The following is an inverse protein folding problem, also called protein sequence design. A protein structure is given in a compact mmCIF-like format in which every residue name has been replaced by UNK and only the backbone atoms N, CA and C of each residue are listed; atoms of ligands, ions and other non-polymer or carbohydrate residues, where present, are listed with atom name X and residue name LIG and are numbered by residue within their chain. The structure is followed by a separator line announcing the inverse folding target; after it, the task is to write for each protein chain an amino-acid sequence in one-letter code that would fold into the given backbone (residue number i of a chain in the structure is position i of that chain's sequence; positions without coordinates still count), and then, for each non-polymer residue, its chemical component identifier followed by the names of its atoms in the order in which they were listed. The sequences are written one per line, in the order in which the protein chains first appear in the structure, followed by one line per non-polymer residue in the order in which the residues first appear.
data_IF_916387500073
#
_entry.id   IF_916387500073
#
_cell.length_a   1.000
_cell.length_b   1.000
_cell.length_c   1.000
_cell.angle_alpha   90.00
_cell.angle_beta   90.00
_cell.angle_gamma   90.00
#
_symmetry.space_group_name_H-M   'P 1'
#
loop_
_entity.id
_entity.type
_entity.pdbx_description
1 polymer ?
#
# COMPACT_ATOMS: atom_id res chain seq x y z
N UNK A 1 38.79 -23.91 11.14
CA UNK A 1 37.45 -24.21 10.88
C UNK A 1 36.95 -25.21 10.04
N UNK A 2 37.06 -26.45 9.64
CA UNK A 2 36.26 -26.96 9.11
C UNK A 2 34.71 -26.66 8.95
N UNK A 3 33.75 -25.69 9.26
CA UNK A 3 32.29 -25.89 8.46
C UNK A 3 31.72 -25.83 7.36
N UNK A 4 30.86 -27.49 7.17
CA UNK A 4 29.97 -27.07 5.84
C UNK A 4 29.00 -25.79 6.33
N UNK A 5 28.95 -25.42 5.11
CA UNK A 5 27.82 -24.73 4.57
C UNK A 5 26.46 -25.29 4.07
N UNK A 6 25.08 -25.34 4.06
CA UNK A 6 23.60 -25.89 3.78
C UNK A 6 23.29 -24.61 3.34
N UNK A 7 22.37 -25.20 1.94
CA UNK A 7 21.21 -23.98 2.04
C UNK A 7 19.93 -25.03 1.99
N UNK A 8 19.15 -24.45 2.66
CA UNK A 8 17.58 -24.77 2.55
C UNK A 8 17.45 -25.78 2.23
N UNK A 9 17.71 -25.91 0.69
CA UNK A 9 17.56 -26.87 -0.32
C UNK A 9 18.26 -28.28 -0.20
N UNK A 10 19.57 -27.93 0.25
CA UNK A 10 20.80 -29.12 0.69
C UNK A 10 19.63 -30.24 0.24
N UNK A 11 18.62 -31.10 1.05
CA UNK A 11 18.45 -32.71 1.17
C UNK A 11 17.49 -32.48 -0.42
N UNK A 12 17.50 -31.65 -0.95
CA UNK A 12 16.61 -31.68 -2.43
C UNK A 12 17.36 -31.77 -3.43
N UNK A 13 18.78 -31.68 -3.73
CA UNK A 13 20.08 -30.95 -4.62
C UNK A 13 20.61 -30.02 -4.77
N UNK A 14 20.00 -29.36 -3.82
CA UNK A 14 20.78 -27.75 -4.13
C UNK A 14 20.20 -27.24 -5.00
N UNK A 15 20.90 -25.94 -5.52
CA UNK A 15 20.65 -24.74 -6.38
C UNK A 15 21.29 -25.13 -7.60
N UNK A 16 22.17 -26.11 -7.55
CA UNK A 16 23.07 -26.26 -8.68
C UNK A 16 23.99 -24.88 -9.38
N UNK A 17 24.43 -24.72 -10.39
CA UNK A 17 24.88 -23.44 -10.82
C UNK A 17 23.62 -22.41 -10.83
N UNK A 18 23.86 -21.40 -10.68
CA UNK A 18 22.62 -20.14 -10.62
C UNK A 18 23.89 -18.54 -10.65
N UNK A 19 23.21 -17.58 -11.49
CA UNK A 19 23.68 -16.38 -11.44
C UNK A 19 23.77 -15.52 -9.77
N UNK A 20 24.30 -14.58 -9.83
CA UNK A 20 24.39 -13.79 -8.25
C UNK A 20 22.79 -13.42 -7.88
N UNK A 21 22.07 -12.56 -9.10
CA UNK A 21 20.83 -12.21 -9.18
C UNK A 21 19.87 -13.63 -8.66
N UNK A 22 20.28 -15.22 -8.89
CA UNK A 22 19.13 -15.53 -8.98
C UNK A 22 19.49 -16.59 -7.45
N UNK A 23 20.85 -16.30 -6.86
CA UNK A 23 20.86 -16.75 -5.96
C UNK A 23 20.55 -15.68 -4.55
N UNK A 24 20.76 -14.81 -4.76
CA UNK A 24 19.74 -13.44 -4.26
C UNK A 24 18.10 -13.64 -4.01
N UNK A 25 17.79 -14.24 -5.17
CA UNK A 25 16.32 -14.27 -5.03
C UNK A 25 16.10 -15.59 -4.22
N UNK A 26 16.41 -16.37 -4.45
CA UNK A 26 16.31 -17.49 -3.72
C UNK A 26 16.43 -17.95 -2.32
N UNK A 27 17.49 -17.02 -1.92
CA UNK A 27 17.86 -17.02 -0.40
C UNK A 27 19.40 -18.05 -0.48
N UNK A 28 20.06 -17.93 -1.56
CA UNK A 28 20.97 -19.19 -1.20
C UNK A 28 22.16 -18.34 -0.77
N UNK A 29 22.43 -19.27 0.95
CA UNK A 29 23.86 -18.99 1.80
C UNK A 29 24.96 -18.93 1.03
N UNK A 30 25.13 -20.25 0.31
CA UNK A 30 26.23 -20.47 -0.28
C UNK A 30 26.42 -19.58 -1.70
N UNK A 31 25.64 -19.18 -2.36
CA UNK A 31 25.66 -18.45 -3.22
C UNK A 31 26.04 -17.16 -2.94
N UNK A 32 25.45 -16.15 -1.98
CA UNK A 32 26.04 -14.83 -1.33
C UNK A 32 27.12 -14.89 -0.69
N UNK A 33 27.25 -16.01 0.63
CA UNK A 33 28.67 -16.21 0.59
C UNK A 33 29.86 -16.05 0.26
N UNK A 34 29.73 -17.10 -0.99
CA UNK A 34 30.81 -17.05 -2.60
C UNK A 34 30.95 -15.69 -2.83
N UNK A 35 30.06 -15.39 -3.29
CA UNK A 35 30.20 -13.80 -3.72
C UNK A 35 31.00 -12.90 -3.05
N UNK A 36 30.21 -12.57 -1.50
CA UNK A 36 30.93 -11.90 -0.83
C UNK A 36 32.44 -12.17 -0.62
N UNK A 37 33.00 -13.54 -0.26
CA UNK A 37 34.45 -13.73 0.16
C UNK A 37 35.23 -13.29 -1.49
N UNK A 38 34.75 -13.64 -2.32
CA UNK A 38 35.52 -13.68 -3.68
C UNK A 38 35.68 -12.38 -3.80
N UNK A 39 35.02 -11.37 -3.42
CA UNK A 39 35.16 -10.31 -3.62
C UNK A 39 35.84 -9.21 -2.07
N UNK A 40 36.31 -10.31 -0.97
CA UNK A 40 36.80 -8.83 -0.21
C UNK A 40 37.58 -10.62 0.89
N UNK A 41 37.92 -11.20 0.67
CA UNK A 41 38.62 -12.61 1.75
C UNK A 41 40.04 -11.34 1.85
N UNK A 42 40.57 -10.90 0.89
CA UNK A 42 41.75 -10.16 0.96
C UNK A 42 41.83 -9.33 1.64
N UNK A 43 40.85 -8.68 2.19
CA UNK A 43 40.67 -7.24 3.05
C UNK A 43 39.07 -7.12 3.21
N UNK A 44 38.58 -7.98 4.13
CA UNK A 44 37.31 -8.22 4.90
C UNK A 44 36.78 -6.82 5.34
N UNK A 45 37.48 -6.25 6.10
CA UNK A 45 37.35 -5.33 7.16
C UNK A 45 36.96 -4.11 6.04
N UNK A 46 37.41 -4.34 4.77
CA UNK A 46 36.19 -2.99 3.96
C UNK A 46 34.91 -3.79 3.21
N UNK A 47 34.52 -4.64 3.26
CA UNK A 47 33.29 -5.33 3.64
C UNK A 47 32.29 -4.85 4.96
N UNK A 48 32.88 -4.74 6.18
CA UNK A 48 32.54 -3.78 7.01
C UNK A 48 32.15 -2.88 6.95
N UNK A 49 33.62 -1.92 6.50
CA UNK A 49 33.33 -0.39 6.37
C UNK A 49 32.13 -0.13 5.44
N UNK A 50 31.77 -0.65 4.37
CA UNK A 50 30.71 -0.55 3.28
C UNK A 50 29.37 -1.26 4.24
N UNK A 51 29.40 -1.79 5.20
CA UNK A 51 27.85 -2.16 5.69
C UNK A 51 27.77 -0.68 6.68
N UNK A 52 29.27 0.15 7.39
CA UNK A 52 28.54 0.92 7.87
C UNK A 52 28.40 2.21 6.97
N UNK A 53 29.01 2.58 5.96
CA UNK A 53 28.73 3.29 5.14
C UNK A 53 26.96 3.32 4.63
N UNK A 54 25.88 2.38 4.73
CA UNK A 54 24.77 2.40 4.33
C UNK A 54 24.04 3.15 6.20
N UNK A 55 24.70 3.15 6.69
CA UNK A 55 24.10 3.96 8.07
C UNK A 55 23.32 3.00 9.08
N UNK A 56 23.35 1.60 8.61
CA UNK A 56 23.16 0.58 9.52
C UNK A 56 24.30 0.48 10.93
N UNK A 57 24.99 0.85 11.04
CA UNK A 57 25.85 0.25 11.83
C UNK A 57 25.51 1.85 13.83
N UNK A 58 24.65 2.42 13.36
CA UNK A 58 24.56 3.89 14.02
C UNK A 58 23.34 3.81 14.80
N UNK A 59 22.49 4.25 15.52
CA UNK A 59 21.29 4.42 16.25
C UNK A 59 20.87 5.59 15.40
N UNK A 60 19.70 5.24 15.09
CA UNK A 60 18.95 6.41 14.14
C UNK A 60 17.93 7.47 15.26
N UNK A 61 18.34 7.81 16.26
CA UNK A 61 18.19 8.50 17.23
C UNK A 61 16.59 8.43 17.28
N UNK A 62 15.90 7.84 17.38
CA UNK A 62 14.59 7.48 17.21
C UNK A 62 13.30 8.23 18.62
N UNK A 63 12.58 8.47 18.44
CA UNK A 63 11.76 9.63 19.40
C UNK A 63 11.24 8.77 20.79
N UNK A 64 11.20 7.09 20.25
CA UNK A 64 10.76 6.19 21.37
C UNK A 64 12.10 6.09 21.82
N UNK A 65 11.87 5.74 23.63
CA UNK A 65 12.86 5.31 24.54
C UNK A 65 12.39 3.74 24.35
N UNK A 66 14.07 2.94 24.28
CA UNK A 66 14.69 1.46 24.30
C UNK A 66 14.81 0.93 22.66
N UNK A 67 15.42 1.98 21.99
CA UNK A 67 16.08 1.60 20.54
C UNK A 67 17.53 1.32 20.62
N UNK A 68 17.54 -0.19 20.34
CA UNK A 68 18.27 -1.20 20.98
C UNK A 68 19.74 -0.86 20.15
N UNK A 69 21.07 -0.84 20.21
CA UNK A 69 22.06 -0.63 19.86
C UNK A 69 22.65 -1.83 18.70
N UNK A 70 22.98 -1.25 17.01
CA UNK A 70 22.90 -1.91 15.99
C UNK A 70 23.99 -2.52 16.70
N UNK A 71 24.76 -3.66 16.21
CA UNK A 71 26.30 -4.52 16.20
C UNK A 71 26.75 -5.50 15.01
N UNK A 72 27.64 -4.91 14.25
CA UNK A 72 28.23 -5.28 13.41
C UNK A 72 29.31 -5.88 13.43
N UNK A 73 30.00 -7.29 14.07
CA UNK A 73 31.07 -8.14 13.98
C UNK A 73 32.40 -7.16 12.75
N UNK A 74 33.39 -6.76 13.42
CA UNK A 74 34.55 -6.75 12.44
C UNK A 74 35.81 -7.12 13.30
N UNK A 75 36.64 -7.03 12.26
CA UNK A 75 38.42 -7.62 11.90
C UNK A 75 38.79 -7.65 13.46
N UNK A 76 38.65 -6.59 13.75
CA UNK A 76 39.35 -6.38 15.41
C UNK A 76 38.88 -7.06 16.23
N UNK A 77 37.36 -7.52 16.30
CA UNK A 77 36.61 -8.35 17.51
C UNK A 77 37.58 -9.45 17.65
N UNK A 78 37.74 -9.72 18.71
CA UNK A 78 38.88 -11.04 19.55
C UNK A 78 38.17 -12.61 19.17
N UNK A 79 36.76 -12.65 18.87
CA UNK A 79 36.47 -13.36 17.92
C UNK A 79 36.00 -14.01 16.70
N UNK A 80 36.33 -12.62 15.75
CA UNK A 80 36.88 -12.63 14.39
C UNK A 80 37.24 -14.18 13.87
N UNK A 81 37.05 -14.86 13.09
CA UNK A 81 37.02 -16.07 12.75
C UNK A 81 37.26 -16.39 10.77
N UNK A 82 37.63 -17.36 10.56
CA UNK A 82 37.71 -17.30 9.10
C UNK A 82 36.07 -17.76 8.41
N UNK A 83 35.54 -18.11 9.26
CA UNK A 83 34.32 -17.82 8.81
C UNK A 83 33.35 -16.84 9.10
N UNK A 84 33.42 -15.92 9.73
CA UNK A 84 32.61 -14.65 10.10
C UNK A 84 32.57 -13.55 8.81
N UNK A 85 33.20 -13.38 8.13
CA UNK A 85 32.80 -12.81 6.77
C UNK A 85 32.10 -13.22 5.60
N UNK A 86 31.90 -14.79 5.44
CA UNK A 86 30.77 -15.80 5.15
C UNK A 86 29.39 -15.94 5.86
N UNK A 87 29.63 -15.74 6.49
CA UNK A 87 28.80 -15.57 7.89
C UNK A 87 27.48 -14.44 8.00
N UNK A 88 28.07 -13.33 8.03
CA UNK A 88 28.13 -11.76 7.82
C UNK A 88 27.35 -11.53 6.46
N UNK A 89 27.69 -12.34 5.30
CA UNK A 89 27.60 -11.96 4.35
C UNK A 89 25.96 -13.06 4.35
N UNK A 90 25.25 -13.19 4.88
CA UNK A 90 24.21 -13.72 4.84
C UNK A 90 23.17 -13.48 6.30
N UNK A 91 23.57 -12.63 7.26
CA UNK A 91 23.06 -11.82 8.48
C UNK A 91 23.20 -12.46 9.46
N UNK A 92 24.36 -13.53 9.61
CA UNK A 92 24.83 -13.84 11.52
C UNK A 92 25.79 -13.01 11.66
N UNK A 93 25.77 -13.06 12.97
CA UNK A 93 27.31 -11.79 13.27
C UNK A 93 26.66 -10.41 13.21
N UNK A 94 25.45 -10.29 12.99
CA UNK A 94 24.83 -8.55 12.96
C UNK A 94 23.53 -9.18 13.75
N UNK A 95 23.58 -7.61 14.42
CA UNK A 95 22.70 -7.67 15.61
C UNK A 95 21.80 -5.96 14.83
N UNK A 96 20.54 -5.64 14.44
CA UNK A 96 19.89 -5.04 13.78
C UNK A 96 18.44 -5.08 14.77
N UNK A 97 18.02 -3.96 15.05
CA UNK A 97 16.27 -3.29 15.19
C UNK A 97 15.46 -3.90 14.33
N UNK A 98 14.25 -4.27 14.13
CA UNK A 98 13.34 -4.28 13.12
C UNK A 98 13.30 -2.76 12.52
N UNK A 99 13.20 -1.75 12.92
CA UNK A 99 13.34 -0.39 12.39
C UNK A 99 14.43 0.11 11.79
N UNK A 100 15.22 -0.61 11.87
CA UNK A 100 16.96 -0.27 11.20
C UNK A 100 16.46 -0.89 10.03
N UNK A 101 16.15 -2.05 9.72
CA UNK A 101 15.46 -3.51 8.91
C UNK A 101 14.90 -2.49 8.19
N UNK A 102 13.74 -1.74 8.16
CA UNK A 102 13.07 -0.94 7.89
C UNK A 102 13.36 0.48 7.31
N UNK A 103 13.97 0.64 7.78
CA UNK A 103 14.91 2.01 7.52
C UNK A 103 15.77 1.65 6.21
N UNK A 104 16.38 0.74 6.02
CA UNK A 104 17.45 0.21 5.17
C UNK A 104 16.55 0.13 4.06
N UNK A 105 15.36 -0.62 3.98
CA UNK A 105 14.59 -0.91 2.63
C UNK A 105 13.34 0.43 2.57
N UNK A 106 13.42 1.00 3.07
CA UNK A 106 12.73 2.26 3.22
C UNK A 106 13.64 3.33 1.80
N UNK A 107 15.22 3.25 2.49
CA UNK A 107 16.24 3.67 1.86
C UNK A 107 16.18 3.39 0.34
N UNK A 108 16.56 1.60 0.06
CA UNK A 108 15.80 1.21 -1.04
C UNK A 108 14.73 1.79 -1.84
N UNK A 109 13.49 2.01 -1.15
CA UNK A 109 12.52 2.67 -1.95
C UNK A 109 12.11 3.76 -2.21
N UNK A 110 13.39 4.41 -1.51
CA UNK A 110 13.28 5.96 -1.71
C UNK A 110 14.70 6.33 -2.35
N UNK A 111 15.09 5.71 -3.10
CA UNK A 111 15.86 5.90 -4.47
C UNK A 111 17.40 6.29 -3.63
N UNK A 112 17.57 5.78 -2.99
CA UNK A 112 18.43 5.15 -2.17
C UNK A 112 19.07 6.74 -0.63
N UNK A 113 18.09 7.45 -0.40
CA UNK A 113 18.15 8.22 0.43
C UNK A 113 17.73 7.93 1.67
N UNK A 114 18.64 7.22 2.91
CA UNK A 114 18.05 7.16 3.95
C UNK A 114 17.42 8.26 4.75
N UNK A 115 16.25 8.05 5.49
CA UNK A 115 15.69 9.16 6.06
C UNK A 115 15.36 8.65 7.52
N UNK A 116 15.55 9.19 8.66
CA UNK A 116 15.67 9.07 9.78
C UNK A 116 13.69 8.81 9.91
N UNK A 117 13.35 7.22 10.32
CA UNK A 117 11.98 7.24 11.05
C UNK A 117 11.68 8.15 12.11
N UNK A 118 10.26 8.50 12.04
CA UNK A 118 9.38 9.25 13.10
C UNK A 118 8.36 8.58 13.31
N UNK A 119 8.19 9.27 14.48
CA UNK A 119 5.93 8.87 14.74
C UNK A 119 5.43 10.03 14.82
N UNK A 120 6.53 11.10 15.66
CA UNK A 120 5.61 12.54 16.06
C UNK A 120 5.76 13.38 14.90
N UNK A 121 4.52 13.94 14.31
CA UNK A 121 4.50 14.96 13.42
C UNK A 121 4.72 16.21 13.78
N UNK A 122 4.03 17.04 14.63
CA UNK A 122 3.76 18.00 15.36
C UNK A 122 3.33 17.51 17.13
N UNK A 123 4.18 18.91 18.01
CA UNK A 123 3.56 18.70 18.88
C UNK A 123 2.77 19.72 19.06
N UNK A 124 1.33 19.89 19.77
CA UNK A 124 0.65 21.09 20.19
C UNK A 124 0.13 21.38 21.43
N UNK A 125 -0.12 22.74 21.58
CA UNK A 125 -1.28 23.05 23.36
C UNK A 125 -1.93 23.63 22.36
N UNK A 126 -3.20 23.40 22.87
CA UNK A 126 -4.25 23.77 22.52
C UNK A 126 -4.08 24.16 21.20
N UNK A 127 -4.82 25.18 20.85
CA UNK A 127 -4.48 25.38 18.79
C UNK A 127 -3.10 25.97 18.69
N UNK A 128 -2.50 26.02 19.42
CA UNK A 128 -0.63 26.77 19.26
C UNK A 128 0.31 25.53 18.66
N UNK A 129 0.45 25.46 17.72
CA UNK A 129 1.62 24.23 17.21
C UNK A 129 3.08 25.33 17.95
N UNK A 130 3.54 23.61 18.72
CA UNK A 130 5.05 24.60 19.25
C UNK A 130 6.16 23.83 18.28
N UNK A 131 6.06 22.89 18.08
CA UNK A 131 6.76 22.01 17.11
C UNK A 131 6.22 21.28 15.87
N UNK A 132 7.00 21.46 15.14
CA UNK A 132 6.63 21.10 13.71
C UNK A 132 7.66 20.60 12.88
N UNK A 133 7.70 18.82 12.33
CA UNK A 133 8.72 18.24 11.98
C UNK A 133 8.44 17.94 10.16
N UNK A 134 7.97 18.50 9.85
CA UNK A 134 6.92 17.94 8.31
C UNK A 134 8.00 17.65 7.26
N UNK A 135 8.91 17.78 7.61
CA UNK A 135 10.09 17.97 6.90
C UNK A 135 11.08 16.11 7.43
N UNK A 136 10.79 15.34 6.66
CA UNK A 136 12.07 14.19 6.67
C UNK A 136 13.34 14.31 7.31
N UNK A 137 14.19 14.05 8.08
CA UNK A 137 15.59 14.23 8.15
C UNK A 137 16.30 13.24 7.28
N UNK A 138 16.99 13.49 6.43
CA UNK A 138 18.00 12.89 5.82
C UNK A 138 19.65 12.68 6.42
N UNK A 139 19.50 11.56 6.83
CA UNK A 139 20.38 10.79 7.53
C UNK A 139 21.89 10.25 6.31
N UNK A 140 21.24 9.99 5.67
CA UNK A 140 21.99 9.72 4.42
C UNK A 140 21.39 9.77 2.93
N UNK A 141 22.13 10.89 2.27
CA UNK A 141 21.31 10.75 1.22
C UNK A 141 21.45 10.16 0.06
N UNK A 142 22.75 9.30 -0.43
CA UNK A 142 23.18 8.19 -0.81
C UNK A 142 23.76 7.16 -0.39
N UNK A 143 22.85 5.72 -0.63
CA UNK A 143 23.29 4.49 0.69
C UNK A 143 24.25 4.30 -0.30
N UNK A 144 23.94 4.34 -2.17
CA UNK A 144 24.91 3.28 -3.32
C UNK A 144 24.35 4.38 -4.25
N UNK A 145 25.37 3.93 -5.85
CA UNK A 145 24.59 4.38 -6.47
C UNK A 145 23.55 4.23 -7.36
N UNK A 146 23.09 5.22 -8.38
CA UNK A 146 21.54 5.02 -8.96
C UNK A 146 21.27 3.79 -9.69
N UNK A 147 22.73 3.02 -9.98
CA UNK A 147 22.52 1.88 -10.93
C UNK A 147 22.67 1.07 -9.42
N UNK A 148 22.92 0.61 -8.72
CA UNK A 148 22.79 0.13 -8.09
C UNK A 148 21.74 -0.27 -6.96
N UNK A 149 21.13 1.07 -7.03
CA UNK A 149 19.64 1.15 -6.19
C UNK A 149 18.86 0.15 -7.30
N UNK A 150 18.84 0.24 -8.74
CA UNK A 150 17.99 -0.28 -9.62
C UNK A 150 18.15 -1.58 -9.79
N UNK A 151 19.05 -2.11 -9.66
CA UNK A 151 19.45 -3.38 -9.49
C UNK A 151 18.83 -4.03 -8.08
N UNK A 152 19.08 -3.53 -7.29
CA UNK A 152 18.34 -4.15 -5.90
C UNK A 152 16.70 -4.04 -5.71
N UNK A 153 16.05 -3.22 -6.10
CA UNK A 153 14.96 -3.23 -6.30
C UNK A 153 14.58 -4.18 -7.38
N UNK A 154 15.21 -4.81 -8.74
CA UNK A 154 14.78 -5.46 -8.91
C UNK A 154 15.34 -6.89 -8.98
N UNK A 155 15.63 -7.27 -8.14
CA UNK A 155 16.56 -8.56 -7.48
C UNK A 155 14.78 -8.35 -6.36
N UNK A 156 14.96 -7.48 -5.59
CA UNK A 156 13.56 -7.10 -4.82
C UNK A 156 12.32 -7.89 -5.17
N UNK A 157 11.73 -7.10 -6.85
CA UNK A 157 10.84 -7.59 -7.04
C UNK A 157 11.07 -8.99 -7.44
N UNK A 158 12.52 -9.73 -8.07
CA UNK A 158 12.43 -10.84 -8.36
C UNK A 158 12.40 -11.52 -7.19
N UNK A 159 12.41 -11.37 -6.01
CA UNK A 159 12.42 -12.54 -4.77
C UNK A 159 11.01 -12.49 -4.24
N UNK A 160 10.18 -11.87 -4.89
CA UNK A 160 8.75 -11.94 -4.67
C UNK A 160 8.09 -12.79 -5.85
N UNK A 161 8.42 -12.54 -7.12
CA UNK A 161 7.77 -12.75 -8.43
C UNK A 161 8.47 -13.91 -8.63
N UNK A 162 9.56 -14.75 -8.48
CA UNK A 162 10.36 -16.04 -8.86
C UNK A 162 11.04 -16.64 -7.78
N UNK A 163 11.32 -15.97 -6.40
CA UNK A 163 12.26 -16.20 -5.41
C UNK A 163 11.14 -16.79 -4.19
N UNK A 164 11.59 -16.67 -2.67
CA UNK A 164 11.43 -17.25 -1.87
C UNK A 164 10.24 -16.71 -1.46
N UNK A 165 9.50 -15.59 -1.74
CA UNK A 165 8.32 -15.01 -1.54
C UNK A 165 6.96 -15.06 -3.12
N UNK A 166 7.46 -16.18 -3.36
CA UNK A 166 6.18 -16.18 -4.52
C UNK A 166 4.82 -16.25 -3.93
N UNK A 167 4.84 -16.96 -3.15
CA UNK A 167 3.21 -17.06 -2.39
C UNK A 167 2.50 -16.18 -1.72
N UNK A 168 2.98 -14.69 -1.79
CA UNK A 168 2.48 -13.61 -1.73
C UNK A 168 2.88 -12.48 -3.37
N UNK A 169 2.92 -13.08 -4.46
CA UNK A 169 3.12 -12.39 -5.32
C UNK A 169 1.21 -12.25 -5.84
N UNK A 170 1.35 -11.24 -6.40
CA UNK A 170 0.28 -10.33 -7.12
C UNK A 170 0.45 -9.87 -8.62
N UNK A 171 -0.12 -10.22 -9.58
CA UNK A 171 -0.03 -9.53 -10.79
C UNK A 171 -1.10 -7.93 -10.67
N UNK A 172 -2.07 -7.44 -9.44
CA UNK A 172 -2.71 -6.99 -9.09
C UNK A 172 -2.21 -5.75 -8.23
N UNK A 173 -1.51 -6.13 -7.18
CA UNK A 173 -0.66 -5.51 -6.17
C UNK A 173 0.68 -5.83 -6.40
N UNK A 174 1.51 -5.18 -6.94
CA UNK A 174 3.11 -5.17 -6.82
C UNK A 174 3.98 -4.78 -5.47
N UNK A 175 4.53 -5.69 -5.21
CA UNK A 175 5.29 -5.66 -4.07
C UNK A 175 7.03 -6.03 -4.33
N UNK A 176 7.46 -5.06 -3.69
CA UNK A 176 9.62 -6.00 -3.14
C UNK A 176 9.79 -6.45 -2.53
N UNK A 177 10.77 -7.45 -1.69
CA UNK A 177 10.76 -7.42 -0.48
C UNK A 177 11.21 -8.74 -0.89
N UNK A 178 12.04 -9.04 0.84
CA UNK A 178 12.62 -10.40 1.22
C UNK A 178 12.41 -10.78 2.70
N UNK A 179 12.44 -11.93 1.94
CA UNK A 179 12.29 -13.25 3.29
C UNK A 179 13.74 -13.64 3.98
N UNK A 180 13.60 -13.00 5.84
CA UNK A 180 14.74 -13.30 6.53
C UNK A 180 13.95 -14.84 7.85
N UNK A 181 14.72 -15.24 7.73
CA UNK A 181 15.04 -16.23 9.16
C UNK A 181 16.21 -16.78 9.34
N UNK A 182 16.29 -16.40 10.79
CA UNK A 182 17.38 -16.81 11.47
C UNK A 182 17.35 -17.55 12.71
N UNK A 183 18.15 -18.12 13.35
CA UNK A 183 18.36 -18.67 14.54
C UNK A 183 18.33 -17.89 15.71
N UNK A 184 17.41 -17.95 16.72
CA UNK A 184 18.22 -16.94 17.75
C UNK A 184 19.15 -17.68 18.52
N UNK A 185 20.07 -16.73 18.81
CA UNK A 185 21.30 -17.12 20.05
C UNK A 185 20.72 -16.75 20.73
N UNK A 186 21.22 -17.63 22.55
CA UNK A 186 20.58 -17.68 23.42
C UNK A 186 22.42 -17.90 24.13
N UNK A 187 22.78 -16.95 25.08
CA UNK A 187 24.03 -16.98 25.58
C UNK A 187 25.21 -17.75 24.42
N UNK A 188 25.50 -16.92 23.20
CA UNK A 188 26.39 -17.11 22.61
C UNK A 188 26.11 -18.37 21.55
N UNK A 189 25.04 -19.54 21.81
CA UNK A 189 24.75 -20.36 21.13
C UNK A 189 23.55 -20.00 20.36
N UNK A 190 23.44 -20.29 19.25
CA UNK A 190 22.22 -20.86 18.64
C UNK A 190 21.67 -22.08 18.70
N UNK A 191 20.49 -21.55 19.56
CA UNK A 191 19.03 -22.70 20.06
C UNK A 191 18.43 -23.23 18.90
N UNK A 192 17.32 -24.00 18.89
CA UNK A 192 16.18 -24.14 18.43
C UNK A 192 15.29 -23.58 17.55
N UNK A 193 15.52 -22.07 18.23
CA UNK A 193 14.13 -21.10 18.31
C UNK A 193 15.02 -20.57 16.66
N UNK A 194 13.40 -20.02 16.38
CA UNK A 194 13.91 -19.19 14.99
C UNK A 194 13.30 -17.53 15.13
N UNK A 195 13.60 -16.58 14.69
CA UNK A 195 12.89 -15.41 14.03
C UNK A 195 12.93 -15.30 12.75
N UNK A 196 11.45 -15.57 12.18
CA UNK A 196 10.99 -15.38 10.57
C UNK A 196 10.73 -13.78 10.73
N UNK A 197 10.97 -13.36 9.19
CA UNK A 197 10.94 -11.93 9.10
C UNK A 197 10.29 -11.42 7.66
N UNK A 198 9.63 -10.63 6.98
CA UNK A 198 9.68 -10.28 5.91
C UNK A 198 9.95 -8.67 5.85
N UNK A 199 10.35 -7.81 5.06
CA UNK A 199 11.03 -6.83 4.81
C UNK A 199 10.78 -6.27 3.56
N UNK A 200 9.86 -5.22 3.06
CA UNK A 200 9.71 -4.98 1.68
C UNK A 200 9.01 -3.26 1.79
N UNK A 201 8.21 -3.69 0.23
CA UNK A 201 8.14 -1.92 0.52
C UNK A 201 6.65 -2.39 -1.32
N UNK A 202 5.75 -1.74 -0.92
CA UNK A 202 4.43 -0.84 -2.18
C UNK A 202 4.01 0.08 -2.79
N UNK A 203 3.36 0.28 -3.59
CA UNK A 203 3.77 -0.31 -5.18
C UNK A 203 5.69 -0.83 -5.44
N UNK A 204 5.56 -1.80 -6.16
CA UNK A 204 6.86 -2.01 -5.79
C UNK A 204 7.97 -1.24 -7.37
N UNK A 205 6.79 -0.73 -8.19
CA UNK A 205 7.59 0.53 -9.24
C UNK A 205 7.36 2.29 -8.82
N UNK A 206 6.42 2.73 -7.89
CA UNK A 206 6.48 3.81 -7.17
C UNK A 206 5.47 3.47 -5.47
N UNK A 207 7.04 2.92 -5.00
CA UNK A 207 6.51 3.07 -2.83
C UNK A 207 6.06 4.16 -2.41
N UNK A 208 4.57 3.83 -1.69
CA UNK A 208 4.54 4.63 -0.84
C UNK A 208 4.52 4.05 0.23
N UNK A 209 4.67 2.40 0.41
CA UNK A 209 5.09 1.72 1.92
C UNK A 209 5.66 1.02 2.06
N UNK A 210 6.52 1.19 3.39
CA UNK A 210 7.55 0.42 3.71
C UNK A 210 7.04 -0.27 4.83
N UNK A 211 7.53 -1.74 4.94
CA UNK A 211 7.19 -2.58 5.51
C UNK A 211 8.05 -3.72 6.20
N UNK A 212 7.98 -3.52 7.29
CA UNK A 212 8.96 -5.25 8.13
C UNK A 212 8.04 -6.15 8.95
N UNK A 213 7.75 -7.44 9.17
CA UNK A 213 7.11 -8.13 10.16
C UNK A 213 8.02 -9.15 10.35
N UNK A 214 7.63 -9.14 11.65
CA UNK A 214 8.80 -10.03 12.47
C UNK A 214 7.88 -10.94 13.31
N UNK A 215 8.59 -12.09 13.08
CA UNK A 215 7.49 -12.95 13.98
C UNK A 215 8.64 -13.95 15.04
N UNK A 216 8.67 -13.65 16.43
CA UNK A 216 9.37 -14.81 17.00
C UNK A 216 9.07 -15.47 17.53
N UNK A 217 9.85 -16.35 17.69
CA UNK A 217 9.41 -17.82 18.09
C UNK A 217 8.28 -18.50 17.36
N UNK A 218 8.38 -18.46 16.29
CA UNK A 218 7.18 -19.22 15.71
C UNK A 218 7.07 -20.91 15.80
N UNK A 219 5.74 -21.53 16.49
CA UNK A 219 5.44 -22.63 15.95
C UNK A 219 5.84 -23.89 14.89
N UNK A 220 6.31 -24.70 15.40
CA UNK A 220 7.08 -25.07 14.71
C UNK A 220 6.39 -26.12 13.65
N UNK A 221 5.00 -26.58 13.85
CA UNK A 221 4.07 -27.37 13.56
C UNK A 221 3.22 -26.09 12.33
N UNK A 222 3.50 -24.61 12.82
CA UNK A 222 2.84 -24.09 10.93
C UNK A 222 4.19 -23.44 10.34
N UNK A 223 5.42 -23.66 10.67
CA UNK A 223 6.80 -23.66 10.15
C UNK A 223 7.24 -22.14 10.56
N UNK A 224 8.39 -22.09 10.20
CA UNK A 224 9.29 -21.33 10.75
C UNK A 224 10.67 -20.16 10.10
N UNK A 225 10.05 -20.82 8.40
CA UNK A 225 10.44 -19.72 7.17
C UNK A 225 9.53 -18.27 7.25
N UNK A 226 10.23 -17.11 6.85
CA UNK A 226 9.84 -15.90 6.52
C UNK A 226 8.44 -15.86 5.57
N UNK A 227 8.65 -16.99 4.77
CA UNK A 227 7.48 -17.02 3.79
C UNK A 227 6.19 -17.57 3.94
N UNK A 228 6.74 -18.30 5.35
CA UNK A 228 5.09 -18.91 5.93
C UNK A 228 4.64 -17.99 6.82
N UNK A 229 5.24 -17.49 7.92
CA UNK A 229 4.60 -16.52 8.94
C UNK A 229 4.79 -15.16 8.90
N UNK A 230 5.98 -14.78 7.97
CA UNK A 230 5.43 -12.92 8.14
C UNK A 230 5.23 -12.60 6.35
N UNK A 231 5.21 -12.85 5.53
CA UNK A 231 5.75 -13.11 4.59
C UNK A 231 4.02 -12.69 4.07
N UNK A 232 3.13 -13.93 4.19
CA UNK A 232 1.48 -13.25 4.56
C UNK A 232 0.70 -12.19 4.99
N UNK A 233 1.10 -11.99 6.39
CA UNK A 233 1.31 -10.72 7.00
C UNK A 233 1.14 -9.49 6.15
N UNK A 234 2.84 -9.69 5.94
CA UNK A 234 2.93 -8.12 4.73
C UNK A 234 1.84 -7.96 3.77
N UNK A 235 1.70 -9.57 3.30
CA UNK A 235 0.43 -9.69 2.09
C UNK A 235 -0.92 -9.32 2.52
N UNK A 236 -1.59 -9.50 3.79
CA UNK A 236 -2.43 -9.21 4.25
C UNK A 236 -3.00 -7.53 4.29
N UNK A 237 -1.63 -7.01 4.75
CA UNK A 237 -1.76 -5.20 5.25
C UNK A 237 -1.05 -4.76 3.67
N UNK A 238 -0.35 -5.28 2.96
CA UNK A 238 -0.59 -4.54 1.54
C UNK A 238 -1.85 -4.73 0.34
N UNK A 239 -2.62 -5.60 0.67
CA UNK A 239 -4.06 -6.18 0.07
C UNK A 239 -4.87 -5.13 0.75
N UNK A 240 -4.52 -4.86 2.11
CA UNK A 240 -5.93 -4.16 2.69
C UNK A 240 -5.40 -2.24 1.95
N UNK A 241 -4.56 -2.35 2.54
CA UNK A 241 -4.53 -0.86 2.17
C UNK A 241 -4.63 -0.41 0.14
N UNK A 242 -4.06 -1.62 -0.11
CA UNK A 242 -4.45 -1.10 -1.75
C UNK A 242 -6.06 -0.98 -2.07
N UNK A 243 -7.03 -2.09 -1.40
CA UNK A 243 -8.08 -2.00 -1.15
C UNK A 243 -8.94 -0.52 -0.78
N UNK A 244 -8.01 -0.35 0.27
CA UNK A 244 -8.60 1.45 0.57
C UNK A 244 -8.47 2.19 0.13
N UNK A 245 -6.70 2.47 -0.70
CA UNK A 245 -6.61 3.64 -1.97
C UNK A 245 -7.83 3.22 -2.88
N UNK A 246 -8.27 2.32 -3.56
CA UNK A 246 -8.83 2.02 -4.08
C UNK A 246 -10.31 2.02 -4.05
N UNK A 247 -10.87 2.63 -2.49
CA UNK A 247 -12.02 3.06 -2.05
C UNK A 247 -11.86 4.41 -1.93
N UNK A 248 -10.29 5.16 -1.70
CA UNK A 248 -10.16 6.10 -2.26
C UNK A 248 -11.10 6.46 -3.54
N UNK A 249 -12.03 6.36 -3.60
CA UNK A 249 -13.00 6.67 -4.85
C UNK A 249 -11.88 8.09 -5.64
N UNK A 250 -11.80 7.76 -6.42
CA UNK A 250 -11.02 8.46 -7.19
C UNK A 250 -11.62 9.87 -6.94
N UNK A 251 -10.78 10.91 -7.01
CA UNK A 251 -11.36 12.31 -6.80
C UNK A 251 -12.26 12.34 -8.10
N UNK A 252 -13.23 11.50 -8.16
CA UNK A 252 -14.11 11.37 -9.72
C UNK A 252 -13.86 12.32 -9.55
N UNK A 253 -13.17 12.52 -10.74
CA UNK A 253 -13.03 14.14 -11.30
C UNK A 253 -13.98 15.37 -11.06
N UNK A 254 -14.27 15.91 -10.56
CA UNK A 254 -15.15 17.25 -9.99
C UNK A 254 -16.26 17.12 -11.40
N UNK A 255 -16.44 15.90 -12.85
CA UNK A 255 -17.09 16.16 -13.70
C UNK A 255 -18.13 14.74 -13.18
N UNK A 256 -19.05 15.02 -12.57
CA UNK A 256 -19.89 14.38 -12.06
C UNK A 256 -20.95 14.80 -13.43
N UNK A 257 -20.53 13.97 -14.59
CA UNK A 257 -21.30 13.73 -16.17
C UNK A 257 -23.01 12.89 -15.52
N UNK A 258 -23.12 14.10 -14.75
CA UNK A 258 -24.93 13.63 -14.64
C UNK A 258 -25.68 14.98 -14.94
N UNK A 259 -26.47 15.01 -15.91
CA UNK A 259 -27.60 15.24 -16.25
C UNK A 259 -28.32 14.40 -14.74
N UNK A 260 -28.83 15.42 -13.75
CA UNK A 260 -30.04 14.97 -12.80
C UNK A 260 -30.79 16.16 -12.20
N UNK A 261 -31.98 15.30 -13.02
CA UNK A 261 -33.02 16.04 -12.27
C UNK A 261 -33.93 15.47 -11.23
N UNK A 262 -34.40 16.13 -10.05
CA UNK A 262 -35.32 15.46 -9.07
C UNK A 262 -34.96 16.46 -7.87
N UNK A 263 -35.89 15.91 -6.65
CA UNK A 263 -35.94 16.15 -5.55
C UNK A 263 -35.04 17.13 -5.05
N UNK A 264 -35.07 18.89 -4.97
CA UNK A 264 -33.80 19.09 -4.13
C UNK A 264 -33.59 18.75 -2.58
N UNK A 265 -34.72 18.15 -1.88
CA UNK A 265 -34.30 17.26 -0.38
C UNK A 265 -33.33 15.82 -0.84
N UNK A 266 -33.84 15.32 -1.91
CA UNK A 266 -32.51 13.84 -1.66
C UNK A 266 -31.23 14.42 -2.13
N UNK A 267 -31.63 15.22 -3.26
CA UNK A 267 -30.04 15.85 -3.70
C UNK A 267 -28.95 16.31 -2.23
N UNK A 268 -29.86 17.27 -1.21
CA UNK A 268 -29.22 17.76 -0.59
C UNK A 268 -28.79 16.58 0.28
N UNK A 269 -29.26 15.65 0.36
CA UNK A 269 -29.26 14.32 2.28
C UNK A 269 -28.02 13.77 0.90
N UNK A 270 -27.92 13.39 -0.16
CA UNK A 270 -27.05 12.99 -1.05
C UNK A 270 -25.79 13.70 -0.68
N UNK A 271 -25.66 14.66 -0.96
CA UNK A 271 -24.69 16.12 -0.93
C UNK A 271 -24.02 15.67 0.32
N UNK A 272 -25.19 16.06 1.40
CA UNK A 272 -24.46 16.02 2.72
C UNK A 272 -23.70 14.07 3.31
N UNK A 273 -23.45 13.53 2.78
CA UNK A 273 -23.82 12.22 2.67
C UNK A 273 -22.23 11.94 2.27
N UNK A 274 -22.10 12.51 1.29
CA UNK A 274 -20.96 12.33 -0.23
C UNK A 274 -19.59 13.57 -0.17
N UNK A 275 -20.15 14.76 1.53
CA UNK A 275 -19.56 15.62 1.49
C UNK A 275 -18.88 17.10 0.26
N UNK A 276 -19.79 16.60 -0.85
CA UNK A 276 -19.86 17.80 -1.54
C UNK A 276 -20.60 19.21 -1.14
N UNK A 277 -20.20 19.82 -2.10
CA UNK A 277 -20.49 21.54 -1.58
C UNK A 277 -22.37 21.13 -1.39
N UNK A 278 -22.63 22.20 -0.62
CA UNK A 278 -24.07 22.16 -0.02
C UNK A 278 -24.70 22.96 -1.35
N UNK A 279 -25.77 22.58 -2.01
CA UNK A 279 -26.67 23.66 -2.28
C UNK A 279 -27.52 24.22 -1.56
N UNK A 280 -27.12 25.67 -1.79
CA UNK A 280 -28.05 26.88 -0.94
C UNK A 280 -29.37 26.63 -1.74
N UNK A 281 -30.58 25.61 -1.83
CA UNK A 281 -31.67 25.98 -1.68
C UNK A 281 -32.50 27.23 -1.09
N UNK A 282 -33.15 28.05 -1.96
CA UNK A 282 -34.20 28.35 -1.09
C UNK A 282 -35.41 27.50 -0.37
N UNK A 283 -36.16 28.10 0.35
CA UNK A 283 -37.09 26.92 1.02
C UNK A 283 -38.40 26.59 0.05
N UNK A 284 -38.02 27.06 -0.87
CA UNK A 284 -39.47 26.95 -1.72
C UNK A 284 -38.95 26.12 -2.91
N UNK A 285 -37.68 25.65 -3.27
CA UNK A 285 -37.56 25.36 -4.26
C UNK A 285 -37.37 23.51 -4.37
N UNK A 286 -38.89 23.04 -4.73
CA UNK A 286 -38.90 21.44 -4.97
C UNK A 286 -38.16 20.84 -5.86
N UNK A 287 -37.61 20.82 -7.08
CA UNK A 287 -37.03 20.47 -8.08
C UNK A 287 -35.98 21.33 -8.35
N UNK A 288 -34.77 19.92 -9.04
CA UNK A 288 -33.53 20.68 -9.44
C UNK A 288 -33.06 19.91 -10.63
N UNK A 289 -32.23 20.66 -11.73
CA UNK A 289 -31.77 20.27 -12.53
C UNK A 289 -30.66 20.40 -12.40
N UNK A 290 -29.25 19.22 -12.34
CA UNK A 290 -28.15 19.60 -12.12
C UNK A 290 -27.10 19.62 -13.19
N UNK A 291 -26.72 20.03 -14.19
CA UNK A 291 -25.51 19.80 -14.99
C UNK A 291 -24.00 20.36 -14.60
N UNK A 292 -22.72 19.87 -15.14
CA UNK A 292 -21.64 19.57 -14.87
C UNK A 292 -21.01 21.20 -13.89
N UNK A 293 -21.94 22.20 -14.35
CA UNK A 293 -21.25 23.53 -13.68
C UNK A 293 -22.35 24.25 -13.16
N UNK A 294 -24.08 23.66 -12.74
CA UNK A 294 -24.50 24.56 -11.93
C UNK A 294 -25.80 23.85 -11.90
N UNK A 295 -26.55 24.11 -10.68
CA UNK A 295 -27.81 23.69 -10.27
C UNK A 295 -28.76 25.18 -11.04
N UNK A 296 -29.87 24.57 -11.79
CA UNK A 296 -30.95 25.14 -12.25
C UNK A 296 -32.26 24.80 -11.47
N UNK A 297 -33.27 25.81 -10.90
CA UNK A 297 -34.34 25.24 -10.57
C UNK A 297 -35.58 24.90 -11.38
N UNK A 298 -36.21 23.80 -11.61
CA UNK A 298 -37.42 23.45 -12.48
C UNK A 298 -38.71 24.10 -11.37
N UNK A 299 -39.31 24.93 -11.95
CA UNK A 299 -40.58 24.86 -11.84
C UNK A 299 -41.85 23.90 -12.56
N UNK A 300 -42.46 23.77 -12.38
CA UNK A 300 -43.91 22.75 -12.67
C UNK A 300 -45.19 23.37 -12.53
N UNK A 301 -45.96 23.80 -13.70
CA UNK A 301 -46.56 24.38 -13.29
C UNK A 301 -48.14 23.05 -13.23
N UNK A 302 -48.70 23.22 -11.95
CA UNK A 302 -49.78 22.22 -11.72
C UNK A 302 -50.94 21.94 -13.27
N UNK A 303 -50.81 22.91 -14.28
CA UNK A 303 -51.87 22.62 -15.23
C UNK A 303 -51.66 22.16 -16.73
N UNK A 304 -50.38 21.83 -16.56
CA UNK A 304 -49.44 21.75 -17.49
C UNK A 304 -48.84 19.86 -18.07
N UNK A 305 -48.55 19.17 -18.42
CA UNK A 305 -48.06 18.04 -18.64
C UNK A 305 -46.01 18.76 -18.58
N UNK A 306 -45.79 18.01 -17.69
CA UNK A 306 -44.25 18.46 -17.36
C UNK A 306 -43.42 17.45 -18.58
N UNK A 307 -41.75 18.32 -18.98
CA UNK A 307 -41.06 17.77 -19.10
C UNK A 307 -39.93 16.54 -18.14
N UNK A 308 -40.60 15.54 -18.45
CA UNK A 308 -39.54 14.34 -17.19
C UNK A 308 -38.65 13.64 -17.73
N UNK A 309 -38.08 13.67 -19.20
CA UNK A 309 -36.70 13.52 -19.60
C UNK A 309 -35.88 13.50 -18.65
N UNK A 310 -34.86 12.57 -18.15
CA UNK A 310 -33.95 12.48 -17.86
C UNK A 310 -34.13 12.23 -16.37
N UNK A 311 -35.68 12.50 -15.88
CA UNK A 311 -35.66 12.65 -14.38
C UNK A 311 -35.12 10.62 -14.16
N UNK A 312 -35.06 10.13 -13.36
CA UNK A 312 -35.76 9.15 -12.40
C UNK A 312 -36.73 8.33 -11.82
N UNK A 313 -37.23 6.89 -12.46
CA UNK A 313 -38.45 6.23 -12.37
C UNK A 313 -39.32 7.06 -11.13
N UNK A 314 -38.81 7.24 -10.02
CA UNK A 314 -39.43 7.33 -8.71
C UNK A 314 -39.90 9.00 -8.98
N UNK A 315 -38.93 9.73 -8.95
CA UNK A 315 -38.96 11.30 -8.94
C UNK A 315 -40.40 11.46 -9.85
N UNK A 316 -39.91 10.75 -11.14
CA UNK A 316 -41.36 11.66 -12.35
C UNK A 316 -42.64 11.27 -11.85
N UNK A 317 -42.72 9.57 -11.62
CA UNK A 317 -44.12 9.05 -11.22
C UNK A 317 -44.59 10.12 -9.63
N UNK A 318 -43.41 10.54 -8.93
CA UNK A 318 -44.43 11.07 -7.51
C UNK A 318 -44.65 12.86 -8.64
N UNK A 319 -43.81 13.36 -9.45
CA UNK A 319 -44.11 14.47 -9.66
C UNK A 319 -45.59 14.28 -10.66
N UNK A 320 -45.66 13.43 -11.32
CA UNK A 320 -46.78 13.19 -12.22
C UNK A 320 -48.29 12.72 -11.50
N UNK A 321 -47.88 11.93 -10.42
CA UNK A 321 -49.05 11.87 -9.98
C UNK A 321 -49.81 12.68 -8.53
N UNK A 322 -49.00 13.51 -7.98
CA UNK A 322 -49.15 14.65 -7.41
C UNK A 322 -49.84 15.87 -8.63
N UNK A 323 -49.91 15.49 -9.71
CA UNK A 323 -50.32 16.32 -10.60
C UNK A 323 -51.24 16.01 -11.45
N UNK A 324 -52.13 14.81 -10.50
CA UNK A 324 -53.17 14.33 -10.71
C UNK A 324 -53.23 13.06 -12.14
N UNK A 325 -51.87 13.09 -12.44
CA UNK A 325 -52.36 11.92 -14.01
C UNK A 325 -51.84 10.56 -13.30
N UNK A 326 -52.43 9.59 -14.31
CA UNK A 326 -52.35 7.81 -13.70
C UNK A 326 -50.78 7.55 -14.79
N UNK A 327 -49.84 7.33 -14.44
CA UNK A 327 -48.47 6.75 -14.79
C UNK A 327 -48.31 5.55 -14.94
N UNK A 328 -48.21 4.80 -16.25
CA UNK A 328 -47.91 3.60 -16.58
C UNK A 328 -46.26 3.74 -17.28
N UNK A 329 -45.11 2.81 -16.91
CA UNK A 329 -43.69 2.52 -16.98
C UNK A 329 -43.25 1.07 -17.96
N UNK A 330 -42.63 1.21 -18.85
CA UNK A 330 -41.57 0.17 -19.19
C UNK A 330 -39.93 0.33 -19.20
N UNK A 331 -39.42 -0.38 -18.61
CA UNK A 331 -38.15 -0.78 -18.46
C UNK A 331 -37.94 -0.37 -16.92
N UNK A 332 -36.44 0.13 -17.02
CA UNK A 332 -35.78 0.84 -15.29
C UNK A 332 -34.59 1.96 -15.95
N UNK A 333 -34.31 2.32 -14.83
CA UNK A 333 -33.59 3.85 -14.81
C UNK A 333 -34.33 5.13 -14.56
N UNK A 334 -33.73 5.95 -16.03
CA UNK A 334 -34.21 7.36 -16.09
C UNK A 334 -35.28 7.15 -17.24
N UNK A 335 -36.01 8.13 -17.29
CA UNK A 335 -36.77 8.39 -18.22
C UNK A 335 -36.79 8.61 -19.71
N UNK A 336 -36.82 8.01 -20.69
CA UNK A 336 -36.12 8.65 -21.93
C UNK A 336 -37.06 8.74 -23.17
N UNK A 337 -38.71 8.18 -22.77
CA UNK A 337 -39.89 8.71 -23.57
C UNK A 337 -41.02 9.32 -22.97
N UNK A 338 -41.84 10.05 -23.03
CA UNK A 338 -42.98 10.06 -22.35
C UNK A 338 -44.13 10.05 -23.38
N UNK A 339 -45.06 9.98 -23.64
CA UNK A 339 -46.14 9.28 -24.56
C UNK A 339 -47.07 10.70 -24.24
N UNK A 340 -47.02 11.31 -23.77
CA UNK A 340 -47.60 12.83 -23.44
C UNK A 340 -46.66 14.07 -23.54
N UNK A 341 -47.15 14.90 -24.57
CA UNK A 341 -46.37 16.28 -25.05
C UNK A 341 -45.82 16.94 -23.87
N UNK A 342 -45.11 17.34 -23.41
CA UNK A 342 -44.88 18.59 -22.39
C UNK A 342 -45.16 19.75 -22.98
N UNK A 343 -45.64 20.36 -22.08
CA UNK A 343 -46.45 22.01 -22.38
C UNK A 343 -48.67 21.56 -22.49
N UNK A 344 -48.42 20.42 -22.84
CA UNK A 344 -49.87 20.58 -22.71
C UNK A 344 -50.60 20.37 -21.87
N UNK A 345 -51.80 20.86 -22.05
CA UNK A 345 -53.04 20.69 -20.65
C UNK A 345 -53.16 19.52 -20.52
N UNK A 346 -53.39 19.21 -18.74
CA UNK A 346 -53.79 18.10 -18.24
C UNK A 346 -54.87 18.07 -18.28
N UNK A 347 -55.56 16.39 -18.58
CA UNK A 347 -57.14 16.34 -18.54
C UNK A 347 -57.18 15.10 -17.31
N UNK A 348 -58.47 15.37 -16.87
CA UNK A 348 -58.95 14.58 -15.47
C UNK A 348 -58.76 13.09 -15.95
N UNK A 349 -57.84 12.31 -15.38
CA UNK A 349 -58.03 11.02 -15.60
C UNK A 349 -57.10 10.30 -16.90
N UNK A 350 -56.34 11.14 -16.64
CA UNK A 350 -54.93 10.75 -17.94
C UNK A 350 -54.33 10.08 -18.02
N UNK A 351 -53.96 9.39 -18.89
CA UNK A 351 -52.74 8.24 -18.32
C UNK A 351 -51.77 8.56 -19.19
N UNK A 352 -50.26 8.55 -18.54
CA UNK A 352 -48.66 8.76 -19.35
C UNK A 352 -48.04 7.69 -19.38
N UNK A 353 -47.92 6.94 -20.50
CA UNK A 353 -46.74 6.11 -20.51
C UNK A 353 -45.43 6.50 -20.59
N UNK A 354 -44.30 6.13 -20.12
CA UNK A 354 -42.72 6.13 -19.57
C UNK A 354 -41.97 5.34 -20.09
N UNK A 355 -41.38 5.29 -20.69
CA UNK A 355 -40.14 4.22 -21.28
C UNK A 355 -38.70 4.76 -20.50
N UNK A 356 -38.70 3.58 -19.86
CA UNK A 356 -37.17 4.50 -19.02
C UNK A 356 -35.80 3.17 -19.58
N UNK A 357 -34.72 3.50 -19.62
CA UNK A 357 -33.57 3.33 -19.79
C UNK A 357 -32.03 3.47 -19.03
N UNK A 358 -31.56 2.34 -18.77
CA UNK A 358 -30.54 2.31 -17.58
C UNK A 358 -29.12 3.33 -18.17
#
# INVERSE_FOLDING_TARGET
YDRTMKDSNYNRGGHGKISVGKAFEVSSNIGIARTIVNCYKDNPQRFIDRLARLGISDKLDFELIGEAEPWIKNTNDSTWSGVSLPWIAFGYEIKMSALQILALYNAVANDGEFVKPRVVDKVKRAEKVFENWSGGEVLNPSICSDKTINILQNLLVGAVRNGTAQNIYSEKYSSAGKTGTAKIAIDGSYGSEYRASFAGYFPAENPKYSCVVVVSKPKKEIGFYGNIVAAPVFKELRDNLFAEEAIEIPEIAKSFNHDYIGSSKDLNAIHQVLDYPKYQASQNERWLKSDNTAFQTLEFSGDVIPDVKGMVAMDALYLLENMGLEVDFKGQGKVVKQSLKAGAKIKENQIIELILSS
#
